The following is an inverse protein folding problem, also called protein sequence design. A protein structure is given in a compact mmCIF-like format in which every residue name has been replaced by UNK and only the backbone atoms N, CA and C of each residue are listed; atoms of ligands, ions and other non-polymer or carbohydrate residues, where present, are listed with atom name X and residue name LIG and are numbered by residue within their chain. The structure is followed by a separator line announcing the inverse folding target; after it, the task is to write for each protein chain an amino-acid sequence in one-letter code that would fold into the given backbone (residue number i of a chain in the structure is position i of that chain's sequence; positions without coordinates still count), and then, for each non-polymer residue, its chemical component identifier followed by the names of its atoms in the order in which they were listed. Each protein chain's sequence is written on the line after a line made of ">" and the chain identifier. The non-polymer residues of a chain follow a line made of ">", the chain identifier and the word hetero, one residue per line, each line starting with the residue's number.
data_IF_874407497540
#
_entry.id   IF_874407497540
#
_cell.length_a   1.000
_cell.length_b   1.000
_cell.length_c   1.000
_cell.angle_alpha   90.00
_cell.angle_beta   90.00
_cell.angle_gamma   90.00
#
_symmetry.space_group_name_H-M   'P 1'
#
loop_
_entity.id
_entity.type
_entity.pdbx_description
1 polymer ?
#
# COMPACT_ATOMS: atom_id res chain seq x y z
N UNK A 1 -45.23 12.70 -20.77
CA UNK A 1 -43.86 12.74 -20.80
C UNK A 1 -43.18 13.15 -19.51
N UNK A 2 -43.52 14.14 -18.50
CA UNK A 2 -43.39 14.27 -16.91
C UNK A 2 -42.50 13.36 -16.28
N UNK A 3 -43.74 12.08 -15.99
CA UNK A 3 -43.75 10.91 -15.03
C UNK A 3 -42.12 9.94 -15.40
N UNK A 4 -42.17 10.00 -16.60
CA UNK A 4 -40.44 9.33 -16.50
C UNK A 4 -39.25 9.59 -16.76
N UNK A 5 -39.39 11.08 -16.14
CA UNK A 5 -37.63 11.60 -16.05
C UNK A 5 -37.64 11.56 -14.15
N UNK A 6 -38.78 11.04 -13.49
CA UNK A 6 -38.25 10.93 -12.06
C UNK A 6 -38.24 9.74 -11.65
N UNK A 7 -38.80 8.49 -12.42
CA UNK A 7 -38.38 6.91 -12.56
C UNK A 7 -37.08 6.60 -12.76
N UNK A 8 -36.72 7.26 -13.69
CA UNK A 8 -34.83 7.36 -14.02
C UNK A 8 -33.90 7.55 -12.88
N UNK A 9 -34.46 8.89 -12.16
CA UNK A 9 -33.85 9.69 -11.48
C UNK A 9 -33.88 9.01 -10.08
N UNK A 10 -34.76 8.17 -9.84
CA UNK A 10 -34.87 7.36 -8.61
C UNK A 10 -34.22 6.02 -8.71
N UNK A 11 -33.78 5.43 -9.95
CA UNK A 11 -32.86 4.31 -10.25
C UNK A 11 -31.65 4.77 -10.17
N UNK A 12 -31.31 5.45 -10.16
CA UNK A 12 -29.93 6.09 -10.50
C UNK A 12 -29.53 6.83 -9.12
N UNK A 13 -30.62 7.27 -8.37
CA UNK A 13 -30.17 7.31 -6.56
C UNK A 13 -30.23 6.05 -6.03
N UNK A 14 -30.29 4.81 -6.12
CA UNK A 14 -30.55 3.33 -5.65
C UNK A 14 -28.49 2.69 -5.70
N UNK A 15 -28.55 2.91 -6.68
CA UNK A 15 -26.91 2.89 -6.75
C UNK A 15 -26.30 3.48 -6.18
N UNK A 16 -26.08 4.49 -5.92
CA UNK A 16 -25.36 5.67 -4.87
C UNK A 16 -25.64 5.08 -3.55
N UNK A 17 -25.97 3.73 -3.05
CA UNK A 17 -25.96 3.90 -1.68
C UNK A 17 -25.53 2.28 -1.52
N UNK A 18 -25.09 1.95 -2.20
CA UNK A 18 -24.90 0.40 -1.95
C UNK A 18 -23.33 0.64 -0.42
N UNK A 19 -23.59 0.78 0.41
CA UNK A 19 -22.26 0.77 1.49
C UNK A 19 -21.13 -0.10 0.88
N UNK A 20 -20.21 0.50 -0.31
CA UNK A 20 -18.45 -0.11 -0.08
C UNK A 20 -17.88 -0.16 1.05
N UNK A 21 -18.18 -1.38 1.98
CA UNK A 21 -17.44 -1.18 2.74
C UNK A 21 -16.46 -2.35 2.36
N UNK A 22 -15.16 -1.44 1.70
CA UNK A 22 -13.98 -2.24 1.99
C UNK A 22 -12.77 -1.82 2.36
N UNK A 23 -12.07 -2.32 3.37
CA UNK A 23 -10.89 -2.11 3.09
C UNK A 23 -10.13 -1.93 1.63
N UNK A 24 -9.53 -0.63 1.51
CA UNK A 24 -9.15 -0.02 0.16
C UNK A 24 -8.38 -0.93 -0.20
N UNK A 25 -8.01 -2.08 -1.23
CA UNK A 25 -6.94 -3.15 -1.55
C UNK A 25 -5.94 -2.18 -2.85
N UNK A 26 -4.92 -2.47 -2.33
CA UNK A 26 -3.90 -1.51 -3.27
C UNK A 26 -3.03 -2.81 -3.94
N UNK A 27 -2.68 -2.82 -4.85
CA UNK A 27 -1.58 -3.62 -5.65
C UNK A 27 -0.23 -2.83 -6.06
N UNK A 28 0.85 -3.58 -5.22
CA UNK A 28 2.06 -2.53 -5.32
C UNK A 28 3.01 -3.54 -5.98
N UNK A 29 4.26 -3.01 -6.48
CA UNK A 29 5.48 -3.62 -7.27
C UNK A 29 6.64 -3.08 -6.70
N UNK A 30 7.58 -3.24 -6.21
CA UNK A 30 9.23 -2.96 -5.86
C UNK A 30 10.01 -3.67 -6.90
N UNK A 31 10.73 -2.73 -7.55
CA UNK A 31 12.00 -3.64 -7.96
C UNK A 31 13.60 -2.41 -8.11
N UNK A 32 14.63 -3.69 -7.55
CA UNK A 32 15.64 -3.08 -7.25
C UNK A 32 16.72 -3.90 -8.55
N UNK A 33 17.90 -3.72 -7.84
CA UNK A 33 19.08 -4.58 -8.32
C UNK A 33 19.16 -6.05 -7.96
N UNK A 34 18.91 -6.04 -6.44
CA UNK A 34 18.85 -7.81 -5.73
C UNK A 34 17.37 -8.00 -5.40
N UNK A 35 16.86 -6.81 -5.00
CA UNK A 35 15.47 -6.99 -4.39
C UNK A 35 14.30 -7.00 -5.39
N UNK A 36 13.11 -7.92 -5.14
CA UNK A 36 12.51 -7.67 -5.84
C UNK A 36 10.83 -8.01 -4.90
N UNK A 37 9.55 -7.64 -4.60
CA UNK A 37 8.69 -7.99 -3.85
C UNK A 37 7.70 -7.75 -4.61
N UNK A 38 6.24 -7.71 -4.85
CA UNK A 38 5.10 -7.62 -5.57
C UNK A 38 3.87 -8.76 -4.74
N UNK A 39 2.56 -7.69 -5.03
CA UNK A 39 1.22 -8.34 -3.97
C UNK A 39 0.68 -7.22 -4.00
N UNK A 40 -0.30 -7.42 -3.17
CA UNK A 40 -1.23 -6.51 -2.09
C UNK A 40 -1.34 -6.72 -1.22
N UNK A 41 -2.07 -5.17 -0.85
CA UNK A 41 -2.36 -4.61 0.68
C UNK A 41 -3.28 -4.09 0.61
N UNK A 42 -4.29 -4.49 1.52
CA UNK A 42 -5.10 -4.31 2.03
C UNK A 42 -5.07 -2.89 3.32
N UNK A 43 -5.81 -1.64 3.14
CA UNK A 43 -5.92 -0.99 4.18
C UNK A 43 -6.99 -0.25 4.90
N UNK A 44 -7.16 0.33 6.38
CA UNK A 44 -8.53 0.78 6.76
C UNK A 44 -8.53 2.17 7.27
N UNK A 45 -9.46 3.03 7.10
CA UNK A 45 -9.38 4.03 7.53
C UNK A 45 -9.00 4.21 8.50
N UNK A 46 -8.19 5.26 9.11
CA UNK A 46 -7.63 5.67 10.68
C UNK A 46 -8.57 7.14 10.70
N UNK A 47 -8.88 7.02 12.55
CA UNK A 47 -9.11 8.02 12.34
C UNK A 47 -8.88 9.23 12.12
N UNK A 48 -8.16 9.73 11.73
CA UNK A 48 -7.55 10.70 11.06
C UNK A 48 -7.50 11.03 9.47
N UNK A 49 -8.02 11.53 8.88
CA UNK A 49 -7.80 11.63 7.47
C UNK A 49 -6.54 12.02 6.77
N UNK A 50 -6.26 11.30 5.66
CA UNK A 50 -4.93 11.97 5.24
C UNK A 50 -4.26 10.27 5.02
N UNK A 51 -3.92 9.21 6.16
CA UNK A 51 -3.32 8.05 5.84
C UNK A 51 -4.58 7.06 6.45
N UNK A 52 -4.14 5.82 5.80
CA UNK A 52 -5.34 4.38 6.24
C UNK A 52 -3.76 3.75 6.91
N UNK A 53 -4.06 2.61 7.87
CA UNK A 53 -3.11 1.67 8.00
C UNK A 53 -3.70 0.39 7.42
N UNK A 54 -2.44 -0.15 7.07
CA UNK A 54 -2.21 -1.24 6.49
C UNK A 54 -2.51 -2.30 7.23
N UNK A 55 -3.32 -3.18 6.93
CA UNK A 55 -4.12 -4.65 7.97
C UNK A 55 -4.08 -6.06 6.95
N UNK A 56 -3.17 -5.72 6.14
CA UNK A 56 -2.97 -7.18 5.09
C UNK A 56 -1.84 -6.62 4.53
N UNK A 57 -1.50 -7.83 3.59
CA UNK A 57 -0.22 -8.12 3.19
C UNK A 57 -0.64 -9.89 2.21
N UNK A 58 -0.21 -9.61 1.03
CA UNK A 58 0.35 -10.81 0.11
C UNK A 58 0.78 -10.77 -0.72
N UNK A 59 1.81 -11.57 -1.35
CA UNK A 59 3.01 -11.68 -2.65
C UNK A 59 3.82 -12.58 -2.78
N UNK A 60 4.42 -11.84 -3.05
CA UNK A 60 6.06 -12.71 -3.38
C UNK A 60 7.45 -11.69 -3.09
N UNK A 61 8.02 -11.96 -2.73
CA UNK A 61 9.52 -11.27 -2.19
C UNK A 61 11.02 -12.20 -3.17
N UNK A 62 11.51 -11.76 -3.40
CA UNK A 62 13.06 -12.15 -3.56
C UNK A 62 14.19 -11.32 -3.22
N UNK A 63 15.23 -11.57 -2.64
CA UNK A 63 16.61 -11.29 -2.35
C UNK A 63 17.92 -12.18 -2.87
N UNK A 64 18.13 -11.85 -4.13
CA UNK A 64 18.95 -12.46 -5.17
C UNK A 64 20.82 -12.00 -4.37
N UNK A 65 20.63 -11.41 -3.45
CA UNK A 65 22.12 -11.38 -2.68
C UNK A 65 22.33 -11.95 -1.76
N UNK A 66 20.92 -12.28 -0.72
CA UNK A 66 21.23 -13.11 0.37
C UNK A 66 20.32 -14.64 0.38
N UNK A 67 20.06 -15.16 -1.33
CA UNK A 67 19.41 -16.12 -1.49
C UNK A 67 18.25 -16.75 -1.02
N UNK A 68 17.11 -15.30 -0.83
CA UNK A 68 15.92 -15.48 -0.39
C UNK A 68 15.11 -15.41 -1.06
N UNK A 69 14.14 -16.18 -1.24
CA UNK A 69 12.84 -16.21 -2.12
C UNK A 69 11.59 -16.83 -1.34
N UNK A 70 10.45 -16.43 -1.61
CA UNK A 70 9.17 -16.71 -0.55
C UNK A 70 8.11 -16.21 -0.93
N UNK A 71 6.77 -16.77 -0.28
CA UNK A 71 5.56 -15.73 -0.67
C UNK A 71 5.78 -14.94 0.65
N UNK A 72 5.01 -13.45 0.62
CA UNK A 72 5.02 -13.49 1.66
C UNK A 72 3.37 -13.56 2.35
N UNK A 73 3.56 -14.06 3.89
CA UNK A 73 2.75 -14.49 4.35
C UNK A 73 1.99 -13.86 5.32
N UNK A 74 2.18 -12.25 5.83
CA UNK A 74 1.33 -11.75 6.42
C UNK A 74 2.17 -10.71 7.23
N UNK A 75 1.33 -9.76 7.57
CA UNK A 75 2.30 -8.50 8.05
C UNK A 75 3.37 -9.39 9.29
N UNK A 76 4.22 -8.48 9.56
CA UNK A 76 5.39 -8.77 10.63
C UNK A 76 4.42 -8.12 12.28
N UNK A 77 4.90 -9.39 12.92
CA UNK A 77 3.80 -9.13 14.58
C UNK A 77 4.87 -10.01 15.22
N UNK A 78 5.19 -8.88 16.73
CA UNK A 78 3.93 -7.92 17.42
C UNK A 78 4.80 -6.59 16.94
N UNK A 79 3.62 -5.62 16.38
CA UNK A 79 4.17 -4.73 15.92
C UNK A 79 4.39 -3.90 17.03
N UNK A 80 5.79 -3.28 16.63
CA UNK A 80 6.54 -2.63 17.85
C UNK A 80 5.98 -1.16 17.83
N UNK A 81 5.50 -0.63 17.68
CA UNK A 81 4.79 0.92 18.40
C UNK A 81 6.21 1.13 19.60
N UNK A 82 6.66 0.49 19.87
CA UNK A 82 7.42 0.98 21.29
C UNK A 82 8.62 1.82 20.80
N UNK A 83 7.92 3.07 20.71
CA UNK A 83 8.73 4.55 20.58
C UNK A 83 9.33 4.36 19.43
N UNK A 84 9.48 5.06 18.29
CA UNK A 84 10.48 5.09 17.33
C UNK A 84 12.07 4.71 17.74
N UNK A 85 12.24 3.79 17.85
CA UNK A 85 13.87 3.22 18.28
C UNK A 85 14.41 4.58 17.50
N UNK A 86 15.41 5.72 18.09
CA UNK A 86 16.42 6.15 17.30
C UNK A 86 16.94 6.22 15.94
N UNK A 87 16.40 6.49 15.15
CA UNK A 87 16.91 6.22 13.79
C UNK A 87 15.88 5.74 12.69
N UNK A 88 15.92 5.92 11.29
CA UNK A 88 14.99 5.64 9.91
C UNK A 88 15.46 4.25 9.56
N UNK A 89 14.91 3.52 8.84
CA UNK A 89 14.55 2.69 9.58
C UNK A 89 15.12 1.64 10.58
N UNK A 90 15.12 2.00 11.87
CA UNK A 90 15.91 0.92 12.93
C UNK A 90 15.68 -0.16 12.84
N UNK A 91 16.85 -0.88 12.27
CA UNK A 91 16.84 -2.39 13.05
C UNK A 91 17.43 -2.12 13.75
N UNK A 92 17.19 -3.45 14.89
CA UNK A 92 18.31 -3.88 16.66
C UNK A 92 17.80 -5.22 16.42
N UNK A 93 19.03 -5.89 17.42
CA UNK A 93 18.79 -6.87 17.71
C UNK A 93 17.32 -7.40 18.60
N UNK A 94 16.72 -6.14 18.73
CA UNK A 94 15.43 -6.29 19.32
C UNK A 94 13.97 -6.26 18.41
N UNK A 95 14.52 -5.75 17.10
CA UNK A 95 13.48 -5.72 16.18
C UNK A 95 13.57 -4.75 15.15
N UNK A 96 12.34 -4.34 14.41
CA UNK A 96 12.21 -3.76 13.09
C UNK A 96 11.60 -2.72 13.50
N UNK A 97 11.71 -1.36 13.24
CA UNK A 97 10.91 -0.20 13.64
C UNK A 97 10.28 -0.25 12.20
N UNK A 98 8.72 0.00 12.23
CA UNK A 98 7.64 0.04 11.44
C UNK A 98 5.97 0.67 11.87
N UNK A 99 5.71 0.93 11.15
CA UNK A 99 4.23 1.52 11.47
C UNK A 99 3.00 1.15 10.46
N UNK A 100 3.18 0.36 9.72
CA UNK A 100 2.06 -0.15 8.64
C UNK A 100 1.37 0.92 8.01
N UNK A 101 1.77 2.25 7.73
CA UNK A 101 0.80 3.65 7.46
C UNK A 101 1.40 3.24 5.84
N UNK A 102 0.22 3.84 5.18
CA UNK A 102 -0.36 3.93 3.87
C UNK A 102 -0.77 5.60 3.92
N UNK A 103 0.00 5.58 2.78
CA UNK A 103 -0.57 7.60 2.44
C UNK A 103 -0.80 7.43 1.18
N UNK A 104 -2.13 7.72 0.87
CA UNK A 104 -2.91 7.57 -0.57
C UNK A 104 -2.24 8.81 -1.27
N UNK A 105 -1.94 10.31 -0.86
CA UNK A 105 -1.48 11.94 -1.46
C UNK A 105 -0.24 11.67 -1.99
N UNK A 106 0.74 10.13 -1.41
CA UNK A 106 2.20 10.32 -1.33
C UNK A 106 2.89 11.32 -0.75
N UNK A 107 1.69 11.90 0.58
CA UNK A 107 2.05 12.96 1.14
C UNK A 107 3.08 12.34 3.39
N UNK A 108 3.62 11.20 2.91
CA UNK A 108 3.99 11.11 4.14
C UNK A 108 4.65 11.55 5.18
N UNK A 109 4.63 12.14 6.54
CA UNK A 109 5.10 13.35 7.01
C UNK A 109 6.50 12.80 7.54
N UNK A 110 7.30 14.10 7.79
CA UNK A 110 8.57 13.99 8.64
C UNK A 110 8.04 13.26 10.20
N UNK A 111 8.04 12.23 10.31
CA UNK A 111 7.83 11.36 11.42
C UNK A 111 8.85 10.75 12.10
N UNK A 112 10.32 10.86 11.77
CA UNK A 112 11.54 10.30 12.09
C UNK A 112 12.58 11.62 12.47
N UNK A 113 12.72 12.26 13.75
CA UNK A 113 13.32 13.43 13.80
C UNK A 113 14.91 13.33 13.77
N UNK A 114 15.57 12.29 13.58
CA UNK A 114 16.79 12.61 12.96
C UNK A 114 17.24 12.01 11.89
N UNK A 115 16.04 11.98 10.93
CA UNK A 115 15.82 12.12 9.17
C UNK A 115 15.60 12.73 8.63
N UNK A 116 15.87 13.99 7.80
CA UNK A 116 15.37 15.34 7.51
C UNK A 116 14.06 14.53 6.25
N UNK A 117 14.63 14.00 5.39
CA UNK A 117 14.04 13.55 4.17
C UNK A 117 12.42 13.06 4.86
N UNK A 118 11.66 13.01 3.70
CA UNK A 118 9.93 12.65 4.18
C UNK A 118 9.12 12.50 2.51
N UNK A 119 7.94 12.36 2.44
CA UNK A 119 7.31 11.75 1.33
C UNK A 119 7.40 10.85 1.13
N UNK A 120 6.14 10.49 0.11
CA UNK A 120 6.05 9.41 -0.95
C UNK A 120 4.87 8.55 -0.16
N UNK A 121 4.44 7.48 -0.60
CA UNK A 121 3.16 6.45 -0.32
C UNK A 121 3.37 5.36 1.30
N UNK A 122 5.04 5.52 1.66
CA UNK A 122 5.22 5.26 2.75
C UNK A 122 6.10 6.04 3.48
N UNK A 123 5.71 6.17 4.74
CA UNK A 123 6.86 6.99 5.34
C UNK A 123 8.49 6.20 5.49
N UNK A 124 9.14 6.69 6.30
CA UNK A 124 10.41 6.52 7.01
C UNK A 124 10.60 4.85 7.35
N UNK A 125 9.60 4.57 8.59
CA UNK A 125 9.27 3.53 8.99
C UNK A 125 8.62 2.26 7.86
N UNK A 126 7.73 2.34 7.56
CA UNK A 126 6.79 2.03 6.43
C UNK A 126 6.54 0.41 6.61
N UNK A 127 6.53 -0.23 5.82
CA UNK A 127 5.52 -1.48 6.14
C UNK A 127 7.05 -3.02 6.24
N UNK A 128 6.26 -3.70 7.41
CA UNK A 128 7.12 -4.91 7.60
C UNK A 128 6.43 -6.37 7.63
N UNK A 129 6.79 -6.88 6.90
CA UNK A 129 5.97 -8.33 6.61
C UNK A 129 6.79 -9.85 6.11
N UNK A 130 6.54 -10.99 7.25
CA UNK A 130 6.71 -12.16 6.73
C UNK A 130 6.79 -12.82 5.50
N UNK A 131 7.96 -13.09 5.31
CA UNK A 131 8.15 -14.28 4.15
C UNK A 131 8.82 -15.32 4.29
N UNK A 132 8.04 -16.44 4.08
CA UNK A 132 7.92 -18.07 3.94
C UNK A 132 9.56 -18.45 3.41
N UNK A 133 9.58 -19.37 4.53
CA UNK A 133 10.95 -19.23 5.01
C UNK A 133 11.64 -18.92 6.65
N UNK A 134 10.93 -18.17 7.36
CA UNK A 134 11.37 -17.86 8.62
C UNK A 134 12.11 -15.79 8.89
N UNK A 135 11.56 -15.23 7.45
CA UNK A 135 12.43 -14.30 7.02
C UNK A 135 11.35 -13.29 7.18
N UNK A 136 12.06 -11.84 7.54
CA UNK A 136 11.35 -10.64 7.57
C UNK A 136 11.63 -9.80 6.52
N UNK A 137 10.83 -9.13 5.61
CA UNK A 137 11.46 -7.51 5.01
C UNK A 137 10.51 -6.26 5.34
N UNK A 138 10.88 -5.60 4.68
CA UNK A 138 10.28 -4.16 4.72
C UNK A 138 11.00 -3.55 3.43
N UNK A 139 9.40 -2.79 3.40
CA UNK A 139 9.40 -1.61 2.60
C UNK A 139 9.22 -0.13 3.10
N UNK A 140 9.75 0.91 2.31
CA UNK A 140 9.96 2.35 2.99
C UNK A 140 10.00 3.30 1.71
N UNK A 141 9.91 4.83 2.26
CA UNK A 141 10.40 5.63 1.65
C UNK A 141 11.37 6.69 2.17
N UNK A 142 12.47 6.22 1.89
CA UNK A 142 13.87 7.33 2.33
C UNK A 142 13.10 9.20 1.92
N UNK A 143 11.96 9.12 1.53
CA UNK A 143 11.27 10.48 1.50
C UNK A 143 12.15 11.22 -0.12
N UNK A 144 12.03 12.50 -0.26
CA UNK A 144 12.54 13.18 -1.04
C UNK A 144 13.93 13.85 -0.76
N UNK A 145 15.46 12.88 -1.17
CA UNK A 145 16.17 13.48 -1.03
C UNK A 145 17.15 14.36 -2.03
N UNK A 146 17.67 15.35 -1.45
CA UNK A 146 18.45 16.40 -2.18
C UNK A 146 19.02 15.81 -3.53
N UNK A 147 18.87 15.77 -4.67
CA UNK A 147 20.03 15.64 -5.72
C UNK A 147 19.32 14.23 -6.16
N UNK A 148 18.32 13.74 -5.43
CA UNK A 148 18.45 12.52 -6.13
C UNK A 148 16.76 12.35 -5.72
N UNK A 149 15.70 12.81 -5.10
CA UNK A 149 14.08 12.84 -5.62
C UNK A 149 13.18 11.46 -4.99
N UNK A 150 12.48 11.76 -4.75
CA UNK A 150 11.78 10.64 -4.11
C UNK A 150 12.44 9.29 -4.11
N UNK A 151 12.85 8.97 -3.08
CA UNK A 151 13.07 7.53 -3.16
C UNK A 151 12.51 6.59 -2.05
N UNK A 152 12.60 4.99 -2.62
CA UNK A 152 12.02 4.05 -2.49
C UNK A 152 13.25 2.81 -1.77
N UNK A 153 12.84 2.38 -0.78
CA UNK A 153 14.17 1.02 -0.14
C UNK A 153 13.09 0.19 0.14
N UNK A 154 14.31 -0.74 0.56
CA UNK A 154 13.43 -2.57 0.66
C UNK A 154 14.71 -2.97 1.48
N UNK A 155 14.59 -4.07 2.79
CA UNK A 155 15.91 -4.74 2.92
C UNK A 155 14.77 -5.85 3.64
N UNK A 156 15.96 -6.49 4.04
CA UNK A 156 15.52 -7.82 5.02
C UNK A 156 16.32 -8.75 5.72
N UNK A 157 15.97 -9.48 6.37
CA UNK A 157 16.29 -9.80 8.06
C UNK A 157 17.63 -10.87 8.00
N UNK A 158 17.53 -11.63 6.95
CA UNK A 158 18.30 -12.92 6.23
C UNK A 158 18.22 -13.43 7.36
N UNK A 159 17.22 -14.00 7.92
CA UNK A 159 16.53 -14.78 9.09
C UNK A 159 17.06 -14.56 10.36
N UNK A 160 17.95 -13.41 10.54
CA UNK A 160 18.19 -12.62 11.79
C UNK A 160 16.62 -11.57 12.47
N UNK A 161 17.20 -10.48 13.39
CA UNK A 161 16.29 -9.48 13.53
C UNK A 161 16.56 -8.40 13.11
N UNK A 162 17.66 -8.66 12.08
CA UNK A 162 18.44 -7.12 11.70
C UNK A 162 17.96 -7.11 10.26
N UNK A 163 17.40 -6.02 9.83
CA UNK A 163 17.50 -5.90 8.37
C UNK A 163 18.74 -5.60 7.54
N UNK A 164 19.30 -6.19 6.62
CA UNK A 164 20.16 -6.02 5.49
C UNK A 164 19.88 -4.42 5.17
N UNK A 165 20.92 -3.37 6.16
CA UNK A 165 20.47 -1.69 5.32
C UNK A 165 22.05 -1.21 5.14
N UNK A 166 22.31 -0.92 3.96
CA UNK A 166 23.77 -0.40 3.21
C UNK A 166 23.82 0.72 4.30
N UNK A 167 22.97 1.73 4.78
CA UNK A 167 23.70 2.79 5.74
C UNK A 167 22.23 2.54 6.70
N UNK A 168 22.59 2.02 7.73
CA UNK A 168 21.27 1.60 8.93
C UNK A 168 20.77 2.42 9.90
N UNK A 169 21.52 3.65 10.17
CA UNK A 169 21.41 4.71 11.00
C UNK A 169 21.15 6.36 9.88
N UNK A 170 21.08 5.93 8.74
CA UNK A 170 20.82 7.12 7.82
C UNK A 170 21.78 8.18 8.13
N UNK A 171 23.01 8.01 8.66
CA UNK A 171 24.08 8.84 9.07
C UNK A 171 24.34 9.63 8.20
N UNK A 172 24.53 9.33 7.01
CA UNK A 172 24.81 9.34 5.73
C UNK A 172 23.47 10.12 4.92
N UNK A 173 23.24 11.19 5.09
CA UNK A 173 22.23 11.78 4.82
C UNK A 173 22.22 11.93 2.94
N UNK A 174 23.43 11.32 2.40
CA UNK A 174 23.69 11.37 1.11
C UNK A 174 23.58 10.06 0.36
N UNK A 175 23.09 8.69 1.49
CA UNK A 175 22.47 7.89 0.79
C UNK A 175 21.44 7.32 1.31
N UNK A 176 20.50 6.56 0.49
CA UNK A 176 19.40 5.55 0.68
C UNK A 176 19.71 4.66 2.23
N UNK A 177 19.16 4.72 3.14
CA UNK A 177 18.97 3.60 4.29
C UNK A 177 19.01 2.55 3.73
N UNK A 178 18.10 1.77 3.13
CA UNK A 178 17.65 -0.04 2.33
C UNK A 178 18.49 0.47 0.99
N UNK A 179 18.19 -1.04 0.46
CA UNK A 179 18.40 -0.75 -1.33
C UNK A 179 17.26 -0.18 -1.49
N UNK A 180 17.87 1.12 -2.51
CA UNK A 180 17.02 1.71 -3.48
C UNK A 180 16.47 0.82 -4.99
N UNK A 181 15.04 1.93 -4.73
CA UNK A 181 14.38 0.37 -5.68
C UNK A 181 13.29 1.29 -6.25
N UNK A 182 12.53 0.91 -7.57
CA UNK A 182 11.37 1.52 -8.01
C UNK A 182 9.79 0.53 -7.18
N UNK A 183 9.10 1.66 -6.75
CA UNK A 183 8.02 1.40 -5.86
C UNK A 183 6.81 1.47 -6.69
N UNK A 184 5.77 1.13 -7.17
CA UNK A 184 4.58 1.54 -7.66
C UNK A 184 3.33 0.72 -6.97
N UNK A 185 2.36 1.50 -6.47
CA UNK A 185 1.33 1.60 -6.01
C UNK A 185 -0.29 1.83 -6.95
N UNK A 186 -0.64 0.91 -7.25
CA UNK A 186 -2.04 1.52 -7.45
C UNK A 186 -3.40 0.65 -7.05
N UNK A 187 -4.98 1.49 -6.70
CA UNK A 187 -5.48 0.67 -6.51
C UNK A 187 -6.37 -0.31 -7.11
N UNK A 188 -6.56 -1.29 -6.56
CA UNK A 188 -7.10 -2.88 -7.11
C UNK A 188 -8.60 -2.95 -7.31
N UNK A 189 -9.35 -2.95 -8.50
CA UNK A 189 -10.89 -2.51 -8.61
C UNK A 189 -11.37 -3.38 -7.92
N UNK A 190 -12.39 -3.65 -6.82
CA UNK A 190 -13.15 -4.36 -6.32
C UNK A 190 -14.28 -5.06 -7.45
N UNK A 191 -13.85 -6.25 -7.42
CA UNK A 191 -15.08 -7.44 -8.28
C UNK A 191 -16.20 -7.28 -8.06
N UNK A 192 -17.00 -6.76 -7.36
CA UNK A 192 -18.63 -6.05 -6.60
C UNK A 192 -18.95 -5.15 -7.75
N UNK A 193 -18.01 -4.03 -7.61
CA UNK A 193 -17.78 -2.96 -7.61
C UNK A 193 -17.77 -3.01 -9.87
N UNK A 194 -17.53 -3.58 -10.24
CA UNK A 194 -17.29 -4.19 -11.31
C UNK A 194 -18.61 -4.59 -12.07
N UNK A 195 -18.83 -6.12 -11.04
CA UNK A 195 -20.42 -6.71 -11.32
C UNK A 195 -21.45 -5.59 -11.00
N UNK A 196 -21.85 -4.25 -10.14
CA UNK A 196 -22.92 -4.00 -10.27
C UNK A 196 -22.53 -2.92 -11.38
N UNK A 197 -21.81 -2.30 -11.64
CA UNK A 197 -21.93 -1.22 -12.92
C UNK A 197 -22.04 -2.12 -13.83
N UNK A 198 -21.53 -3.46 -14.45
CA UNK A 198 -22.38 -4.33 -15.29
C UNK A 198 -23.91 -4.45 -15.08
N UNK A 199 -23.92 -4.82 -14.03
CA UNK A 199 -25.68 -4.42 -13.82
C UNK A 199 -26.35 -3.62 -14.20
N UNK A 200 -26.05 -2.52 -13.32
CA UNK A 200 -26.10 -1.19 -13.71
C UNK A 200 -26.89 -0.65 -15.46
N UNK A 201 -25.53 -0.95 -16.25
CA UNK A 201 -26.20 -0.63 -17.24
C UNK A 201 -26.53 -1.78 -18.36
N UNK A 202 -26.58 -3.15 -18.18
CA UNK A 202 -27.59 -4.49 -18.68
C UNK A 202 -29.08 -3.69 -18.00
N UNK A 203 -29.44 -3.10 -17.06
CA UNK A 203 -30.64 -2.92 -16.39
C UNK A 203 -31.14 -1.62 -17.01
N UNK A 204 -30.55 -0.49 -17.44
CA UNK A 204 -30.34 0.57 -18.01
C UNK A 204 -30.95 0.30 -19.89
N UNK A 205 -30.28 -0.81 -20.20
CA UNK A 205 -30.21 -1.00 -21.79
C UNK A 205 -31.75 -1.90 -21.40
N UNK A 206 -32.30 -2.71 -20.98
CA UNK A 206 -32.79 -3.63 -20.79
C UNK A 206 -34.31 -2.50 -20.83
N UNK A 207 -34.41 -1.26 -19.87
CA UNK A 207 -35.71 -0.84 -19.63
C UNK A 207 -35.69 0.73 -20.93
N UNK A 208 -34.61 0.66 -21.37
CA UNK A 208 -34.65 1.22 -23.03
C UNK A 208 -35.18 0.72 -23.96
N UNK A 209 -34.86 -0.68 -24.08
CA UNK A 209 -35.37 -1.75 -25.30
C UNK A 209 -37.19 -2.11 -25.00
N UNK A 210 -37.23 -2.11 -23.93
CA UNK A 210 -38.76 -2.26 -23.13
C UNK A 210 -39.72 -0.79 -23.56
N UNK A 211 -39.06 0.71 -23.61
CA UNK A 211 -39.97 1.57 -23.87
C UNK A 211 -40.30 1.52 -25.50
N UNK A 212 -39.22 1.04 -26.36
CA UNK A 212 -39.26 1.88 -27.65
C UNK A 212 -40.59 0.56 -28.66
N UNK A 213 -40.09 -0.60 -27.55
CA UNK A 213 -41.17 -1.42 -27.93
C UNK A 213 -43.07 -1.19 -27.89
N UNK A 214 -43.26 -0.48 -26.55
CA UNK A 214 -44.56 0.21 -26.42
C UNK A 214 -45.02 1.08 -27.18
N UNK A 215 -43.74 2.09 -28.08
CA UNK A 215 -43.93 3.08 -28.78
C UNK A 215 -44.44 2.53 -30.01
N UNK A 216 -44.52 1.39 -30.64
CA UNK A 216 -44.92 0.82 -32.19
C UNK A 216 -46.54 0.03 -32.29
#
# INVERSE_FOLDING_TARGET
>A
MKKVYFSLAALLAVGAAAPVVQADEFSFSFHSGSITTSGVFTTAPTSTPGYDAITGINGTFSDTSAGISGAITGLYRPVSYAAPPSGPPASTPAGISYDDTFYPGANSPNNCADYPFYGGVFDVYGLAFDVSGGYVAALWSDGNMPGVGLVYAAGDSQGTTLLNLPNPDGSNQSLPVGVPGSLTTSSTPEPASLLLSGLGIGGAMLFLRRKRTILQ
#
